data_IF_883883573331
#
_entry.id   IF_883883573331
#
_cell.length_a   1.000
_cell.length_b   1.000
_cell.length_c   1.000
_cell.angle_alpha   90.00
_cell.angle_beta   90.00
_cell.angle_gamma   90.00
#
_symmetry.space_group_name_H-M   'P 1'
#
loop_
_entity.id
_entity.type
_entity.pdbx_description
1 polymer ?
#
# COMPACT_ATOMS: atom_id res chain seq x y z
N UNK A 1 -12.03 -28.29 13.17
CA UNK A 1 -13.01 -28.75 12.31
C UNK A 1 -12.81 -28.26 11.47
N UNK A 2 -12.79 -28.25 9.75
CA UNK A 2 -12.69 -27.62 8.94
C UNK A 2 -14.12 -27.23 8.18
N UNK A 3 -14.42 -26.21 8.14
CA UNK A 3 -16.16 -25.58 7.61
C UNK A 3 -16.02 -24.60 5.89
N UNK A 4 -16.52 -25.43 5.41
CA UNK A 4 -16.84 -24.54 4.52
C UNK A 4 -17.76 -22.93 4.56
N UNK A 5 -16.65 -21.95 4.82
CA UNK A 5 -17.19 -20.74 5.18
C UNK A 5 -16.16 -19.45 4.61
N UNK A 6 -17.15 -17.74 4.40
CA UNK A 6 -16.05 -17.01 4.25
C UNK A 6 -15.51 -16.57 5.55
N UNK A 7 -16.12 -15.57 6.09
CA UNK A 7 -15.55 -15.47 7.81
C UNK A 7 -17.39 -15.76 8.21
N UNK A 8 -16.75 -15.89 9.67
CA UNK A 8 -18.27 -16.21 10.45
C UNK A 8 -19.49 -16.05 10.05
N UNK A 9 -20.41 -16.84 9.80
CA UNK A 9 -21.64 -16.43 9.74
C UNK A 9 -21.76 -16.02 7.89
N UNK A 10 -20.73 -16.65 7.24
CA UNK A 10 -21.38 -16.26 5.55
C UNK A 10 -20.50 -17.52 4.87
N UNK A 11 -20.86 -17.47 3.68
CA UNK A 11 -20.68 -19.00 2.87
C UNK A 11 -19.44 -18.59 1.77
N UNK A 12 -19.08 -19.85 1.87
CA UNK A 12 -17.34 -19.58 1.02
C UNK A 12 -18.15 -19.53 -0.38
N UNK A 13 -17.25 -18.57 -1.32
CA UNK A 13 -17.22 -18.24 -2.53
C UNK A 13 -16.44 -18.98 -3.51
N UNK A 14 -16.55 -20.20 -3.37
CA UNK A 14 -15.76 -21.66 -3.99
C UNK A 14 -16.33 -21.44 -5.56
N UNK A 15 -17.11 -21.14 -6.08
CA UNK A 15 -17.74 -21.35 -7.33
C UNK A 15 -17.21 -20.17 -8.05
N UNK A 16 -16.98 -19.00 -7.38
CA UNK A 16 -15.85 -17.64 -7.85
C UNK A 16 -14.59 -18.01 -8.20
N UNK A 17 -14.21 -19.19 -7.28
CA UNK A 17 -12.72 -19.62 -7.19
C UNK A 17 -12.59 -20.17 -8.33
N UNK A 18 -13.41 -21.59 -9.13
CA UNK A 18 -13.73 -22.07 -10.40
C UNK A 18 -13.77 -21.51 -11.75
N UNK A 19 -14.77 -20.36 -11.55
CA UNK A 19 -14.89 -19.34 -12.46
C UNK A 19 -13.58 -18.54 -13.24
N UNK A 20 -13.05 -17.78 -12.05
CA UNK A 20 -11.31 -17.42 -12.17
C UNK A 20 -10.87 -18.25 -12.67
N UNK A 21 -10.30 -19.79 -12.45
CA UNK A 21 -9.66 -20.59 -12.81
C UNK A 21 -10.18 -20.94 -14.50
N UNK A 22 -11.27 -20.90 -14.73
CA UNK A 22 -11.80 -21.60 -16.34
C UNK A 22 -11.76 -20.27 -17.03
N UNK A 23 -11.65 -18.80 -16.44
CA UNK A 23 -10.96 -18.00 -17.42
C UNK A 23 -9.52 -17.74 -17.68
N UNK A 24 -8.96 -19.04 -17.18
CA UNK A 24 -7.33 -19.18 -17.34
C UNK A 24 -6.32 -18.56 -16.22
N UNK A 25 -7.01 -17.87 -15.41
CA UNK A 25 -6.10 -17.42 -13.72
C UNK A 25 -5.61 -18.35 -13.12
N UNK A 26 -4.46 -18.32 -12.99
CA UNK A 26 -3.58 -18.77 -11.79
C UNK A 26 -3.85 -18.34 -10.76
N UNK A 27 -4.35 -19.45 -9.75
CA UNK A 27 -4.96 -19.04 -8.38
C UNK A 27 -3.72 -19.54 -6.93
N UNK A 28 -3.25 -18.69 -5.94
CA UNK A 28 -2.41 -19.24 -4.80
C UNK A 28 -3.69 -19.07 -4.00
N UNK A 29 -3.32 -19.83 -2.71
CA UNK A 29 -3.63 -19.60 -1.54
C UNK A 29 -3.08 -19.07 -0.01
N UNK A 30 -3.63 -18.28 0.61
CA UNK A 30 -3.05 -17.58 1.29
C UNK A 30 -3.79 -18.18 2.31
N UNK A 31 -3.32 -17.64 4.19
CA UNK A 31 -4.25 -17.75 5.02
C UNK A 31 -3.91 -16.97 6.01
N UNK A 32 -5.15 -16.40 6.65
CA UNK A 32 -5.16 -15.52 8.10
C UNK A 32 -5.67 -16.00 9.11
N UNK A 33 -6.05 -14.96 9.99
CA UNK A 33 -6.62 -15.77 11.53
C UNK A 33 -7.29 -14.69 12.25
N UNK A 34 -7.89 -14.76 13.04
CA UNK A 34 -8.57 -13.74 13.96
C UNK A 34 -8.71 -14.38 15.32
N UNK A 35 -8.68 -12.73 15.99
CA UNK A 35 -8.13 -12.91 17.83
C UNK A 35 -9.47 -13.42 18.23
N UNK A 36 -9.81 -13.74 19.12
CA UNK A 36 -11.25 -14.13 20.01
C UNK A 36 -12.11 -12.92 20.16
N UNK A 37 -12.96 -12.79 20.11
CA UNK A 37 -14.03 -11.80 20.57
C UNK A 37 -14.50 -11.76 22.07
N UNK A 38 -14.15 -10.98 23.01
CA UNK A 38 -14.71 -10.84 24.45
C UNK A 38 -15.67 -10.17 24.52
N UNK A 39 -16.72 -10.23 25.86
CA UNK A 39 -17.34 -9.64 26.11
C UNK A 39 -16.77 -8.42 26.79
N UNK A 40 -17.29 -7.12 26.72
CA UNK A 40 -16.53 -5.49 27.56
C UNK A 40 -16.75 -5.84 28.81
N UNK A 41 -18.22 -6.16 29.44
CA UNK A 41 -18.61 -6.06 30.41
C UNK A 41 -17.93 -7.14 31.78
N UNK A 42 -17.01 -8.08 31.10
CA UNK A 42 -16.88 -8.76 31.54
C UNK A 42 -14.93 -8.95 31.56
N UNK A 43 -14.70 -7.92 31.02
CA UNK A 43 -12.73 -7.22 31.49
C UNK A 43 -12.70 -6.66 32.68
N UNK A 44 -11.60 -6.72 33.63
CA UNK A 44 -11.28 -6.26 34.65
C UNK A 44 -10.48 -4.88 34.60
N UNK A 45 -10.55 -3.83 33.86
CA UNK A 45 -10.12 -2.67 33.02
C UNK A 45 -9.75 -2.14 34.40
N UNK A 46 -9.62 -1.98 35.55
CA UNK A 46 -8.89 -1.59 36.49
C UNK A 46 -7.38 -2.56 36.67
N UNK A 47 -6.92 -3.59 36.29
CA UNK A 47 -5.85 -3.83 35.62
C UNK A 47 -4.77 -3.61 34.67
N UNK A 48 -5.48 -2.74 33.97
CA UNK A 48 -5.27 -2.46 32.23
C UNK A 48 -4.75 -1.11 32.37
N UNK A 49 -3.65 -1.15 31.85
CA UNK A 49 -3.18 0.18 31.02
C UNK A 49 -4.26 1.07 30.00
N UNK A 50 -4.82 2.00 30.32
CA UNK A 50 -5.39 2.93 29.44
C UNK A 50 -4.64 3.35 27.71
N UNK A 51 -4.63 3.28 27.00
CA UNK A 51 -4.20 3.73 25.74
C UNK A 51 -4.99 4.82 24.95
N UNK A 52 -4.90 5.73 25.50
CA UNK A 52 -5.35 7.02 24.44
C UNK A 52 -5.18 7.09 23.43
N UNK A 53 -5.95 7.68 22.32
CA UNK A 53 -5.47 8.21 21.08
C UNK A 53 -4.62 9.80 21.42
N UNK A 54 -4.54 10.23 20.52
CA UNK A 54 -3.54 11.48 20.29
C UNK A 54 -4.85 12.66 21.12
N UNK A 55 -3.97 13.12 22.04
CA UNK A 55 -4.29 14.54 22.59
C UNK A 55 -5.01 15.81 21.72
N UNK A 56 -4.36 15.95 20.23
CA UNK A 56 -4.86 16.52 19.63
C UNK A 56 -4.59 15.61 17.87
N UNK A 57 -5.36 15.09 17.95
CA UNK A 57 -5.72 13.86 16.44
C UNK A 57 -5.69 14.29 15.02
N UNK A 58 -5.01 14.12 14.14
CA UNK A 58 -5.07 14.91 12.87
C UNK A 58 -5.72 14.02 11.68
N UNK A 59 -6.77 14.85 10.97
CA UNK A 59 -7.83 14.19 10.69
C UNK A 59 -7.24 13.60 9.27
N UNK A 60 -7.66 12.17 9.02
CA UNK A 60 -7.29 12.03 7.66
C UNK A 60 -7.87 12.61 5.99
N UNK A 61 -8.89 13.29 6.12
CA UNK A 61 -8.99 14.41 4.92
C UNK A 61 -8.79 15.56 5.48
N UNK A 62 -8.10 16.36 4.68
CA UNK A 62 -7.25 17.82 4.96
C UNK A 62 -8.38 19.49 5.40
N UNK A 63 -9.50 18.40 4.54
CA UNK A 63 -10.98 19.46 4.78
C UNK A 63 -11.71 19.40 6.03
N UNK A 64 -11.21 18.19 6.65
CA UNK A 64 -11.74 18.30 7.89
C UNK A 64 -11.13 19.05 9.09
N UNK A 65 -12.14 19.80 9.67
CA UNK A 65 -12.09 20.64 10.69
C UNK A 65 -12.18 20.00 12.02
N UNK A 66 -13.17 19.44 12.24
CA UNK A 66 -13.25 18.64 13.67
C UNK A 66 -13.79 16.70 13.55
N UNK A 67 -12.77 16.18 14.49
CA UNK A 67 -13.37 14.76 14.28
C UNK A 67 -14.32 14.83 15.64
N UNK A 68 -15.82 14.57 15.38
CA UNK A 68 -17.11 14.62 15.71
C UNK A 68 -17.33 13.04 16.25
N UNK A 69 -16.73 12.19 16.17
CA UNK A 69 -16.76 10.56 17.16
C UNK A 69 -16.10 10.70 17.99
N UNK A 70 -16.67 10.05 19.14
CA UNK A 70 -16.06 10.14 20.60
C UNK A 70 -14.83 9.40 20.70
N UNK A 71 -14.11 9.87 20.95
CA UNK A 71 -12.57 8.97 20.56
C UNK A 71 -12.60 7.70 22.17
N UNK A 72 -12.62 6.72 21.93
CA UNK A 72 -12.47 5.65 23.12
C UNK A 72 -10.97 4.76 23.15
N UNK A 73 -10.61 4.92 24.62
CA UNK A 73 -9.21 4.13 24.78
C UNK A 73 -9.57 2.54 24.36
N UNK A 74 -8.53 2.06 23.77
CA UNK A 74 -7.75 0.68 23.81
C UNK A 74 -7.38 0.43 25.25
N UNK A 75 -7.33 -0.79 25.42
CA UNK A 75 -6.63 -1.41 26.68
C UNK A 75 -5.31 -1.92 27.08
N UNK A 76 -4.24 -1.82 27.57
CA UNK A 76 -2.82 -2.52 27.15
C UNK A 76 -3.10 -4.07 28.24
N UNK A 77 -2.73 -5.21 27.94
CA UNK A 77 -2.40 -6.21 28.33
C UNK A 77 -0.82 -7.16 28.01
N UNK A 78 -0.61 -8.18 28.63
CA UNK A 78 0.32 -8.86 28.02
C UNK A 78 0.18 -10.23 28.48
N UNK A 79 0.37 -11.36 27.63
CA UNK A 79 0.51 -13.12 27.84
C UNK A 79 1.46 -13.07 28.76
N UNK A 80 1.27 -14.38 29.52
CA UNK A 80 2.15 -14.64 30.48
C UNK A 80 2.91 -15.42 30.26
N UNK A 81 4.11 -15.86 31.13
CA UNK A 81 4.76 -17.64 30.65
C UNK A 81 3.58 -18.98 31.23
N UNK A 82 2.34 -18.93 31.41
CA UNK A 82 1.25 -19.78 32.15
C UNK A 82 0.72 -19.75 30.59
N UNK A 83 -0.02 -18.43 30.02
CA UNK A 83 -0.10 -18.49 28.41
C UNK A 83 0.52 -19.25 27.72
N UNK A 84 1.80 -18.97 27.65
CA UNK A 84 2.30 -19.82 26.68
C UNK A 84 2.75 -21.41 26.89
N UNK A 85 2.87 -21.50 28.33
CA UNK A 85 2.63 -23.02 28.92
C UNK A 85 1.52 -23.63 27.76
N UNK A 86 -0.19 -23.01 27.69
CA UNK A 86 -1.40 -23.24 27.49
C UNK A 86 -0.75 -23.93 26.04
N UNK A 87 -0.52 -22.76 25.11
CA UNK A 87 -0.41 -22.44 23.48
C UNK A 87 0.85 -24.33 23.15
N UNK A 88 1.73 -24.05 24.01
CA UNK A 88 2.81 -25.01 23.72
C UNK A 88 1.76 -26.31 23.75
N UNK A 89 1.18 -26.66 25.17
CA UNK A 89 0.60 -27.89 25.16
C UNK A 89 -0.79 -28.33 24.21
N UNK A 90 -0.96 -27.61 23.15
CA UNK A 90 -2.12 -27.73 22.51
C UNK A 90 -1.46 -27.21 20.91
N UNK A 91 -0.40 -27.14 20.60
CA UNK A 91 0.29 -27.08 19.10
C UNK A 91 -0.14 -27.94 18.38
N UNK A 92 0.00 -29.40 18.67
CA UNK A 92 -0.76 -30.43 17.78
C UNK A 92 -2.12 -30.65 17.90
N UNK A 93 -2.91 -29.96 18.63
CA UNK A 93 -4.50 -29.37 18.07
C UNK A 93 -4.53 -28.43 17.18
N UNK A 94 -3.61 -27.57 17.11
CA UNK A 94 -3.71 -26.40 16.13
C UNK A 94 -3.73 -26.92 14.37
N UNK A 95 -4.83 -26.55 13.84
CA UNK A 95 -5.10 -26.85 12.47
C UNK A 95 -3.88 -25.94 11.61
N UNK A 96 -3.00 -25.37 12.19
CA UNK A 96 -1.56 -24.61 11.77
C UNK A 96 -0.63 -25.84 11.87
N UNK A 97 -0.30 -26.36 12.53
CA UNK A 97 0.63 -26.90 13.11
C UNK A 97 0.20 -28.89 12.84
N UNK A 98 -1.10 -29.21 12.70
CA UNK A 98 -1.57 -30.46 12.88
C UNK A 98 -1.49 -30.98 10.95
N UNK A 99 -0.71 -30.03 9.88
CA UNK A 99 -1.33 -30.07 8.77
C UNK A 99 -2.33 -29.97 8.05
N UNK A 100 -3.73 -29.56 8.41
CA UNK A 100 -4.50 -29.10 8.33
C UNK A 100 -4.99 -27.92 7.19
N UNK A 101 -3.81 -26.99 7.39
CA UNK A 101 -4.41 -25.94 6.60
C UNK A 101 -2.11 -25.96 6.29
N UNK A 102 -2.79 -26.02 4.73
CA UNK A 102 -1.32 -25.54 3.79
C UNK A 102 -1.57 -24.49 2.82
N UNK A 103 -1.38 -23.22 4.08
CA UNK A 103 -1.54 -21.98 2.85
C UNK A 103 -0.35 -21.03 3.34
N UNK A 104 0.68 -20.20 3.17
CA UNK A 104 1.63 -19.36 3.46
C UNK A 104 0.42 -17.83 4.04
N UNK A 105 0.89 -18.51 5.45
CA UNK A 105 0.16 -16.73 6.45
C UNK A 105 1.11 -15.64 6.59
N UNK A 106 0.37 -14.71 7.18
CA UNK A 106 0.95 -13.15 7.00
C UNK A 106 2.14 -13.36 7.86
N UNK A 107 2.96 -13.00 7.86
CA UNK A 107 4.80 -12.82 8.21
C UNK A 107 4.45 -11.81 9.44
N UNK A 108 3.76 -10.85 9.42
CA UNK A 108 3.71 -9.49 9.64
C UNK A 108 2.60 -9.37 11.19
N UNK A 109 1.44 -10.30 10.91
CA UNK A 109 0.54 -10.75 12.14
C UNK A 109 0.97 -12.38 12.33
N UNK A 110 1.89 -12.46 12.86
CA UNK A 110 1.62 -14.07 13.30
C UNK A 110 0.76 -14.12 14.78
N UNK A 111 0.28 -15.55 14.46
CA UNK A 111 -0.93 -16.51 15.32
C UNK A 111 0.05 -16.44 16.35
N UNK A 112 -0.84 -16.55 17.80
CA UNK A 112 -0.05 -16.65 18.99
C UNK A 112 0.91 -17.78 18.94
N UNK A 113 0.47 -18.84 18.34
CA UNK A 113 1.09 -20.21 18.39
C UNK A 113 2.21 -19.50 17.60
N UNK A 114 2.61 -19.07 16.42
CA UNK A 114 3.69 -18.83 15.62
C UNK A 114 4.48 -17.94 16.47
N UNK A 115 4.12 -16.65 17.33
CA UNK A 115 4.79 -15.96 18.11
C UNK A 115 5.23 -17.02 19.43
N UNK A 116 4.59 -17.66 20.13
CA UNK A 116 5.07 -18.89 21.24
C UNK A 116 6.16 -19.45 20.90
N UNK A 117 6.21 -20.01 19.16
CA UNK A 117 7.54 -20.90 19.16
C UNK A 117 8.42 -20.06 18.35
N UNK A 118 8.05 -19.09 17.70
CA UNK A 118 9.42 -18.35 17.07
C UNK A 118 10.00 -17.36 17.74
N UNK A 119 9.47 -17.13 19.02
CA UNK A 119 10.08 -16.38 20.05
C UNK A 119 9.66 -16.83 21.14
N UNK A 120 10.43 -17.89 21.43
CA UNK A 120 10.54 -18.57 22.69
C UNK A 120 11.57 -18.27 23.32
N UNK A 121 11.82 -17.43 23.33
CA UNK A 121 12.85 -16.36 24.67
C UNK A 121 12.39 -15.29 24.83
N UNK A 122 10.89 -14.61 24.52
CA UNK A 122 10.11 -13.72 24.65
C UNK A 122 9.23 -14.52 26.16
N UNK A 123 9.16 -13.97 27.27
CA UNK A 123 8.04 -14.14 28.37
C UNK A 123 7.03 -13.53 28.31
N UNK A 124 6.90 -12.41 27.27
CA UNK A 124 5.45 -11.90 26.83
C UNK A 124 5.44 -11.39 25.53
N UNK A 125 4.05 -11.55 25.38
CA UNK A 125 3.52 -10.54 24.14
C UNK A 125 2.79 -9.64 24.83
N UNK A 126 2.42 -8.79 23.52
CA UNK A 126 1.31 -7.32 23.68
C UNK A 126 0.02 -8.30 23.32
N UNK A 127 -0.75 -7.65 24.18
CA UNK A 127 -2.47 -7.80 23.79
C UNK A 127 -3.22 -6.49 23.99
N UNK A 128 -3.96 -6.16 22.78
CA UNK A 128 -4.35 -4.81 23.01
C UNK A 128 -5.87 -5.31 22.66
N UNK A 129 -6.71 -4.33 23.67
CA UNK A 129 -8.27 -4.61 23.82
C UNK A 129 -8.99 -3.39 22.79
N UNK A 130 -9.06 -3.70 21.91
CA UNK A 130 -9.71 -3.20 20.99
C UNK A 130 -11.43 -2.83 21.28
N UNK A 131 -12.21 -2.20 21.59
CA UNK A 131 -13.64 -1.80 21.30
C UNK A 131 -14.23 -2.32 19.70
N UNK A 132 -14.77 -3.21 19.83
CA UNK A 132 -15.52 -3.31 18.01
C UNK A 132 -16.37 -2.47 17.31
N UNK A 133 -16.75 -1.39 18.30
CA UNK A 133 -17.57 -0.56 17.86
C UNK A 133 -18.20 0.33 19.20
N UNK A 134 -18.62 1.61 18.92
CA UNK A 134 -19.20 2.37 20.38
C UNK A 134 -20.45 1.86 20.65
N UNK A 135 -21.59 1.09 20.28
CA UNK A 135 -22.46 0.47 20.82
C UNK A 135 -22.61 -1.39 20.57
N UNK A 136 -21.37 -1.67 20.77
CA UNK A 136 -21.27 -3.35 21.17
C UNK A 136 -20.20 -3.70 22.50
N UNK A 137 -20.95 -4.63 22.62
CA UNK A 137 -19.91 -5.57 23.67
C UNK A 137 -19.11 -6.27 23.38
N UNK A 138 -18.71 -6.08 22.22
CA UNK A 138 -17.49 -6.70 21.59
C UNK A 138 -16.39 -6.27 21.71
N UNK A 139 -15.45 -6.75 22.03
CA UNK A 139 -13.98 -6.12 21.95
C UNK A 139 -12.88 -7.13 21.27
N UNK A 140 -12.49 -6.68 20.39
CA UNK A 140 -11.00 -7.55 20.32
C UNK A 140 -10.06 -7.59 20.61
N UNK A 141 -9.32 -8.82 21.02
CA UNK A 141 -7.88 -9.06 21.55
C UNK A 141 -7.07 -8.86 20.57
N UNK A 142 -6.50 -7.93 20.16
CA UNK A 142 -5.53 -7.65 19.36
C UNK A 142 -3.79 -8.54 19.80
N UNK A 143 -3.68 -9.34 19.16
CA UNK A 143 -1.84 -9.82 19.29
C UNK A 143 -2.52 -11.11 19.64
N UNK A 144 -3.65 -12.11 20.00
CA UNK A 144 -3.40 -13.45 20.48
C UNK A 144 -4.79 -13.86 19.38
N UNK A 145 -4.43 -13.64 18.02
CA UNK A 145 -4.94 -14.28 16.74
C UNK A 145 -4.72 -16.00 17.11
N UNK A 146 -5.50 -16.58 16.64
CA UNK A 146 -5.18 -18.45 17.15
C UNK A 146 -6.47 -19.26 16.36
N UNK A 147 -5.68 -20.41 16.25
CA UNK A 147 -6.76 -21.09 15.61
C UNK A 147 -6.82 -22.77 16.83
N UNK A 148 -6.46 -22.27 17.65
CA UNK A 148 -6.69 -23.49 18.77
C UNK A 148 -7.98 -23.71 18.72
N UNK A 149 -8.31 -25.17 19.76
CA UNK A 149 -9.54 -25.40 19.94
C UNK A 149 -10.23 -24.16 20.74
N UNK A 150 -11.74 -24.45 21.00
CA UNK A 150 -11.91 -22.90 21.72
C UNK A 150 -12.06 -23.78 23.52
N UNK A 151 -12.22 -25.08 24.05
CA UNK A 151 -11.69 -24.88 25.67
C UNK A 151 -10.15 -24.39 25.57
N UNK A 152 -8.85 -24.48 24.62
CA UNK A 152 -7.84 -23.79 25.03
C UNK A 152 -7.97 -22.45 24.79
N UNK A 153 -8.60 -22.16 23.86
CA UNK A 153 -8.72 -20.41 23.99
C UNK A 153 -8.76 -20.01 25.28
N UNK A 154 -10.40 -20.48 25.61
CA UNK A 154 -10.65 -19.99 27.16
C UNK A 154 -9.55 -20.09 28.17
N UNK A 155 -8.70 -21.18 28.03
CA UNK A 155 -7.52 -20.96 29.02
C UNK A 155 -6.44 -20.36 28.77
N UNK A 156 -6.33 -19.94 27.39
CA UNK A 156 -5.24 -19.42 27.36
C UNK A 156 -5.83 -17.67 27.35
N UNK A 157 -6.86 -17.17 27.40
CA UNK A 157 -7.35 -16.46 27.62
C UNK A 157 -7.52 -15.54 29.03
N UNK A 158 -8.02 -16.54 29.97
CA UNK A 158 -8.28 -16.05 31.53
C UNK A 158 -6.49 -16.74 32.39
N UNK A 159 -5.39 -16.65 31.31
CA UNK A 159 -4.44 -16.74 32.02
C UNK A 159 -3.50 -15.13 31.44
N UNK A 160 -4.67 -14.24 31.10
CA UNK A 160 -3.95 -13.08 30.63
C UNK A 160 -4.48 -12.18 31.81
N UNK A 161 -3.66 -11.02 32.62
CA UNK A 161 -3.87 -10.45 33.24
C UNK A 161 -5.23 -8.98 33.00
N UNK A 162 -6.39 -9.37 33.64
CA UNK A 162 -7.42 -9.08 33.61
C UNK A 162 -8.41 -9.28 32.68
N UNK A 163 -8.40 -10.48 32.27
CA UNK A 163 -9.07 -11.27 31.29
C UNK A 163 -9.94 -12.60 32.40
N UNK A 164 -9.18 -12.85 33.44
CA UNK A 164 -9.10 -14.15 33.92
C UNK A 164 -10.53 -14.54 34.36
N UNK A 165 -12.10 -13.30 33.83
CA UNK A 165 -13.01 -13.99 33.91
C UNK A 165 -13.71 -13.47 32.87
N UNK A 166 -13.29 -13.26 31.79
CA UNK A 166 -13.36 -12.91 30.76
C UNK A 166 -14.60 -13.83 29.72
N UNK A 167 -15.68 -13.09 29.36
CA UNK A 167 -16.45 -14.51 28.57
C UNK A 167 -16.01 -14.28 27.23
N UNK A 168 -16.04 -15.08 26.38
CA UNK A 168 -15.45 -15.26 24.88
C UNK A 168 -16.98 -15.68 24.52
N UNK A 169 -17.50 -14.15 23.18
CA UNK A 169 -18.60 -14.39 22.72
C UNK A 169 -18.01 -15.19 21.60
N UNK A 170 -16.91 -15.35 20.98
CA UNK A 170 -16.69 -15.35 19.72
C UNK A 170 -15.45 -16.33 19.71
N UNK A 171 -14.97 -17.69 19.84
CA UNK A 171 -13.33 -18.16 19.20
C UNK A 171 -13.01 -17.82 18.30
N UNK A 172 -11.58 -17.32 18.27
CA UNK A 172 -10.71 -17.17 16.88
C UNK A 172 -10.32 -18.49 16.17
N UNK A 173 -10.23 -17.98 14.83
CA UNK A 173 -10.27 -18.60 13.94
C UNK A 173 -9.27 -18.45 13.05
N UNK A 174 -8.73 -19.51 11.98
CA UNK A 174 -7.81 -19.14 10.61
C UNK A 174 -8.69 -19.43 9.48
N UNK A 175 -8.76 -18.62 8.39
CA UNK A 175 -9.29 -18.45 7.37
C UNK A 175 -8.92 -19.02 6.14
N UNK A 176 -8.37 -19.79 5.07
CA UNK A 176 -7.87 -19.97 3.93
C UNK A 176 -8.62 -19.29 3.09
N UNK A 177 -7.80 -18.33 2.08
CA UNK A 177 -8.42 -17.66 0.56
C UNK A 177 -8.02 -18.04 -0.02
N UNK A 178 -8.35 -17.89 -1.14
CA UNK A 178 -7.79 -17.98 -2.66
C UNK A 178 -7.29 -16.34 -3.28
N UNK A 179 -6.53 -16.69 -3.95
CA UNK A 179 -6.01 -15.23 -4.79
C UNK A 179 -5.44 -15.22 -5.78
N UNK A 180 -5.61 -14.58 -6.81
CA UNK A 180 -4.72 -14.61 -8.26
C UNK A 180 -3.79 -13.86 -7.74
N UNK A 181 -2.85 -14.77 -8.83
CA UNK A 181 -1.13 -14.20 -8.61
C UNK A 181 -1.20 -12.85 -9.38
N UNK A 182 -0.66 -11.65 -8.86
CA UNK A 182 -0.85 -10.26 -9.50
C UNK A 182 -0.16 -9.96 -10.60
N UNK A 183 1.09 -10.72 -10.90
CA UNK A 183 1.70 -10.33 -12.46
C UNK A 183 0.76 -10.80 -13.79
N UNK A 184 -0.40 -11.71 -13.34
CA UNK A 184 -1.37 -12.00 -14.67
C UNK A 184 -2.37 -10.90 -14.64
N UNK A 185 -1.90 -9.25 -13.66
CA UNK A 185 -2.68 -8.28 -14.14
C UNK A 185 -2.17 -7.27 -14.95
N UNK A 186 -2.99 -6.50 -15.60
CA UNK A 186 -2.08 -4.95 -16.63
C UNK A 186 -1.48 -4.27 -15.56
N UNK A 187 -1.25 -2.65 -15.30
CA UNK A 187 -0.79 -1.98 -14.57
C UNK A 187 -1.51 -1.08 -14.21
N UNK A 188 -3.36 -1.40 -14.82
CA UNK A 188 -4.43 -0.83 -14.54
C UNK A 188 -5.41 -1.71 -13.37
N UNK A 189 -4.74 -2.82 -12.97
CA UNK A 189 -5.36 -4.09 -13.22
C UNK A 189 -6.28 -4.94 -13.08
N UNK A 190 -6.25 -4.35 -14.48
CA UNK A 190 -7.50 -5.08 -15.58
C UNK A 190 -6.44 -6.90 -15.73
N UNK A 191 -7.59 -7.76 -15.78
CA UNK A 191 -7.10 -8.57 -16.10
C UNK A 191 -6.40 -9.22 -18.02
N UNK A 192 -5.26 -9.58 -17.39
CA UNK A 192 -4.54 -10.17 -19.32
C UNK A 192 -5.43 -11.24 -20.02
N UNK A 193 -6.20 -11.76 -19.42
CA UNK A 193 -6.91 -13.51 -19.92
C UNK A 193 -8.15 -12.65 -19.69
N UNK A 194 -8.93 -12.04 -19.06
CA UNK A 194 -10.12 -11.57 -19.78
C UNK A 194 -10.24 -10.07 -19.29
N UNK A 195 -10.66 -9.58 -20.53
CA UNK A 195 -10.26 -7.87 -20.49
C UNK A 195 -11.65 -7.68 -20.41
N UNK A 196 -11.63 -6.22 -20.05
CA UNK A 196 -13.06 -5.81 -18.81
C UNK A 196 -13.24 -6.69 -17.60
N UNK A 197 -12.32 -7.11 -16.80
CA UNK A 197 -12.27 -7.38 -15.85
C UNK A 197 -10.98 -6.92 -14.81
N UNK A 198 -11.47 -6.32 -13.69
CA UNK A 198 -10.28 -5.48 -13.10
C UNK A 198 -10.72 -6.45 -11.32
N UNK A 199 -9.59 -6.78 -11.01
CA UNK A 199 -9.60 -6.95 -9.93
C UNK A 199 -9.32 -5.86 -8.65
N UNK A 200 -9.46 -6.06 -7.60
CA UNK A 200 -8.86 -5.17 -6.05
C UNK A 200 -9.17 -5.78 -4.82
N UNK A 201 -8.24 -5.45 -4.17
CA UNK A 201 -8.56 -5.70 -2.72
C UNK A 201 -7.86 -7.21 -2.47
N UNK A 202 -8.26 -8.10 -1.21
CA UNK A 202 -7.78 -9.37 -0.98
C UNK A 202 -7.84 -10.31 -2.17
N UNK A 203 -8.41 -10.40 -3.18
CA UNK A 203 -7.86 -11.04 -4.40
C UNK A 203 -6.70 -11.14 -4.59
N UNK A 204 -6.45 -9.68 -4.84
CA UNK A 204 -5.08 -9.24 -5.41
C UNK A 204 -3.56 -9.65 -4.56
N UNK A 205 -3.87 -10.84 -3.40
CA UNK A 205 -2.87 -11.11 -3.02
C UNK A 205 -2.94 -10.33 -1.44
N UNK A 206 -3.96 -9.57 -1.30
CA UNK A 206 -3.18 -7.96 -0.07
C UNK A 206 -3.95 -8.67 1.31
N UNK A 207 -3.50 -7.87 2.24
CA UNK A 207 -4.87 -8.31 3.18
C UNK A 207 -4.79 -7.07 4.43
N UNK A 208 -4.76 -5.80 3.82
CA UNK A 208 -5.19 -4.77 4.28
C UNK A 208 -5.96 -3.58 3.96
N UNK A 209 -6.82 -3.10 5.54
CA UNK A 209 -8.13 -2.15 4.65
C UNK A 209 -7.65 -1.22 3.65
N UNK A 210 -6.36 -0.38 3.95
CA UNK A 210 -5.91 0.55 2.85
C UNK A 210 -5.37 0.04 1.96
N UNK A 211 -4.82 -0.83 2.10
CA UNK A 211 -4.71 -1.57 0.65
C UNK A 211 -5.27 -2.02 -0.56
N UNK A 212 -6.93 -2.49 0.16
CA UNK A 212 -8.24 -2.48 -0.31
C UNK A 212 -8.75 -1.51 -1.20
N UNK A 213 -8.24 -0.57 -0.35
CA UNK A 213 -8.87 0.81 -0.59
C UNK A 213 -8.71 1.42 -1.51
N UNK A 214 -7.00 1.25 -2.08
CA UNK A 214 -6.21 2.13 -2.75
C UNK A 214 -6.13 0.72 -4.00
N UNK A 215 -6.71 -0.37 -4.24
CA UNK A 215 -6.82 -1.11 -5.14
C UNK A 215 -7.82 -0.84 -5.56
N UNK A 216 -8.93 -0.31 -4.74
CA UNK A 216 -10.73 -0.44 -5.31
C UNK A 216 -10.63 1.13 -5.78
N UNK A 217 -10.35 1.60 -5.46
CA UNK A 217 -9.73 3.33 -6.42
C UNK A 217 -9.23 3.30 -7.38
N UNK A 218 -7.87 2.66 -7.99
CA UNK A 218 -7.12 2.29 -8.53
C UNK A 218 -7.85 1.45 -9.70
N UNK A 219 -8.57 0.14 -9.26
CA UNK A 219 -9.36 -0.92 -10.34
C UNK A 219 -10.64 0.18 -11.00
N UNK A 220 -11.21 1.53 -10.24
CA UNK A 220 -12.46 1.57 -10.34
C UNK A 220 -12.27 2.80 -11.21
N UNK A 221 -10.90 3.51 -10.84
CA UNK A 221 -11.11 4.84 -11.96
C UNK A 221 -10.23 4.18 -13.52
N UNK A 222 -9.89 3.48 -13.51
CA UNK A 222 -9.12 2.69 -14.84
C UNK A 222 -10.53 1.73 -15.75
N UNK A 223 -11.54 0.88 -14.79
CA UNK A 223 -12.22 0.52 -15.44
C UNK A 223 -12.96 1.54 -15.97
N UNK A 224 -13.59 2.78 -15.24
CA UNK A 224 -14.20 3.52 -15.83
C UNK A 224 -13.71 4.45 -16.86
N UNK A 225 -12.13 4.76 -16.71
CA UNK A 225 -11.68 5.29 -17.60
C UNK A 225 -11.65 4.57 -19.43
N UNK A 226 -11.24 3.28 -18.98
CA UNK A 226 -11.66 2.44 -20.21
C UNK A 226 -12.79 2.64 -21.03
N UNK A 227 -13.84 2.73 -19.72
CA UNK A 227 -15.56 2.95 -20.67
C UNK A 227 -15.83 3.91 -21.26
N UNK A 228 -15.04 4.96 -20.55
CA UNK A 228 -15.17 6.63 -21.12
C UNK A 228 -14.10 6.79 -22.39
N UNK A 229 -13.26 5.74 -23.00
CA UNK A 229 -12.07 5.98 -23.88
C UNK A 229 -11.72 6.81 -23.32
N UNK A 230 -11.11 7.51 -22.19
CA UNK A 230 -9.98 7.86 -21.95
C UNK A 230 -8.50 7.60 -21.22
N UNK A 231 -7.84 7.88 -21.53
CA UNK A 231 -5.84 7.91 -20.73
C UNK A 231 -5.93 7.08 -19.04
N UNK A 232 -5.36 6.35 -19.46
CA UNK A 232 -5.45 5.67 -18.35
C UNK A 232 -4.92 6.20 -16.66
N UNK A 233 -5.15 6.13 -15.42
CA UNK A 233 -4.76 6.82 -14.32
C UNK A 233 -3.26 5.45 -14.03
N UNK A 234 -2.26 6.02 -14.55
CA UNK A 234 -0.94 5.03 -14.06
C UNK A 234 0.49 5.92 -13.19
N UNK A 235 -0.65 6.76 -12.67
CA UNK A 235 0.60 7.37 -11.48
C UNK A 235 1.97 6.65 -11.41
N UNK A 236 3.00 7.34 -11.22
CA UNK A 236 4.38 6.39 -10.78
C UNK A 236 4.75 6.27 -9.19
N UNK A 237 5.53 5.66 -9.04
CA UNK A 237 5.92 5.54 -7.52
C UNK A 237 6.05 6.30 -7.15
N UNK A 238 6.91 7.51 -7.58
CA UNK A 238 6.94 9.12 -6.86
C UNK A 238 5.90 10.14 -6.42
N UNK A 239 4.82 9.52 -7.27
CA UNK A 239 3.98 10.35 -7.51
C UNK A 239 2.77 9.92 -6.26
N UNK A 240 2.71 8.28 -6.01
CA UNK A 240 1.53 8.05 -4.87
C UNK A 240 1.94 6.73 -4.33
N UNK A 241 1.52 6.57 -3.26
CA UNK A 241 1.86 5.50 -1.99
C UNK A 241 1.01 4.24 -2.90
N UNK A 242 -0.26 4.58 -3.55
CA UNK A 242 -0.95 3.56 -4.40
C UNK A 242 0.19 3.22 -5.64
N UNK A 243 0.66 3.77 -6.00
CA UNK A 243 1.22 3.34 -7.37
C UNK A 243 3.03 2.61 -6.84
N UNK A 244 3.00 2.59 -5.52
CA UNK A 244 4.07 1.43 -4.88
C UNK A 244 3.63 0.53 -4.93
N UNK A 245 2.68 0.01 -4.45
CA UNK A 245 1.80 -1.24 -4.25
C UNK A 245 1.71 -1.95 -5.32
N UNK A 246 0.35 -0.81 -6.30
CA UNK A 246 0.62 -1.88 -7.67
C UNK A 246 1.27 -2.35 -8.30
N UNK A 247 2.82 -1.27 -8.95
CA UNK A 247 3.93 -1.61 -8.90
C UNK A 247 4.25 -3.20 -8.69
N UNK A 248 4.35 -2.98 -7.00
CA UNK A 248 5.40 -4.23 -6.47
C UNK A 248 4.30 -5.32 -6.85
N UNK A 249 2.75 -5.39 -7.09
CA UNK A 249 1.97 -6.54 -7.11
C UNK A 249 1.80 -7.01 -8.33
N UNK A 250 2.06 -6.37 -9.21
CA UNK A 250 2.18 -6.26 -10.88
C UNK A 250 3.54 -6.81 -11.71
N UNK A 251 4.32 -6.05 -10.66
CA UNK A 251 5.85 -6.71 -11.55
C UNK A 251 6.53 -7.64 -10.75
N UNK A 252 6.22 -7.60 -9.22
CA UNK A 252 7.03 -8.69 -8.33
C UNK A 252 6.29 -10.02 -7.91
N UNK A 253 4.94 -9.35 -8.13
CA UNK A 253 4.21 -10.76 -7.35
C UNK A 253 4.14 -10.61 -6.14
N UNK A 254 2.98 -11.84 -5.21
CA UNK A 254 3.76 -11.98 -3.78
C UNK A 254 3.55 -13.27 -3.80
N UNK A 255 3.91 -14.16 -2.76
CA UNK A 255 3.78 -15.29 -2.48
C UNK A 255 3.46 -15.63 -0.77
N UNK A 256 3.28 -14.44 -0.22
CA UNK A 256 2.60 -14.11 0.98
C UNK A 256 2.21 -12.43 1.30
N UNK A 257 0.76 -12.43 2.16
CA UNK A 257 -0.06 -11.62 2.09
C UNK A 257 0.66 -10.42 2.27
N UNK A 258 0.63 -9.22 0.91
CA UNK A 258 0.88 -8.11 0.71
C UNK A 258 0.73 -7.37 1.55
N UNK A 259 1.58 -6.28 2.41
CA UNK A 259 1.24 -4.96 3.30
C UNK A 259 2.29 -4.28 2.49
N UNK A 260 1.65 -2.81 2.84
CA UNK A 260 2.34 -1.78 2.35
C UNK A 260 3.06 -1.17 3.70
N UNK A 261 4.27 -1.05 3.65
CA UNK A 261 5.00 -0.56 4.35
C UNK A 261 6.02 0.62 3.65
N UNK A 262 6.95 1.55 5.03
CA UNK A 262 7.27 2.62 4.20
C UNK A 262 8.57 2.28 3.95
N UNK A 263 9.08 1.26 3.93
CA UNK A 263 10.43 0.30 3.63
C UNK A 263 10.18 -0.31 2.22
N UNK A 264 9.45 -0.06 1.83
CA UNK A 264 8.93 -0.64 0.14
C UNK A 264 8.81 0.67 -0.80
N UNK A 265 8.91 2.04 -0.21
CA UNK A 265 8.82 3.11 -0.81
C UNK A 265 10.06 3.93 -0.94
N UNK A 266 10.73 4.04 -2.21
CA UNK A 266 12.19 4.86 -2.33
C UNK A 266 11.52 6.17 -1.78
N UNK A 267 10.91 7.20 -2.43
CA UNK A 267 10.38 8.15 -2.40
C UNK A 267 9.59 8.23 -0.98
N UNK A 268 9.96 7.91 -0.22
CA UNK A 268 8.90 8.05 1.14
C UNK A 268 8.75 9.57 1.48
N UNK A 269 10.18 10.36 1.76
CA UNK A 269 10.04 11.70 2.20
C UNK A 269 9.26 12.51 1.63
N UNK A 270 8.73 12.37 -0.06
CA UNK A 270 7.97 13.19 -0.84
C UNK A 270 7.03 12.57 -0.86
N UNK A 271 6.40 11.25 -0.16
CA UNK A 271 4.64 10.14 -0.45
C UNK A 271 4.40 10.39 1.08
N UNK A 272 4.31 11.71 1.69
CA UNK A 272 3.90 11.92 2.78
C UNK A 272 2.27 12.11 3.08
N UNK A 273 1.82 11.75 4.32
CA UNK A 273 0.57 11.64 4.56
C UNK A 273 -0.03 13.16 4.16
N UNK A 274 0.78 14.24 5.14
CA UNK A 274 0.29 15.35 5.18
C UNK A 274 -0.02 16.69 3.96
N UNK A 275 0.94 15.65 2.17
CA UNK A 275 1.34 16.48 1.35
C UNK A 275 0.22 15.49 0.10
N UNK A 276 -0.48 14.73 0.84
CA UNK A 276 -1.31 13.86 -0.11
C UNK A 276 -2.12 14.03 -1.18
N UNK A 277 -2.77 15.50 -0.76
CA UNK A 277 -3.56 16.12 -1.31
C UNK A 277 -2.90 17.14 -2.84
N UNK A 278 -1.71 17.72 -2.25
CA UNK A 278 -0.95 18.41 -2.76
C UNK A 278 0.01 17.88 -4.56
N UNK A 279 -0.17 16.60 -3.38
CA UNK A 279 0.31 15.64 -5.11
C UNK A 279 -0.93 14.81 -5.52
N UNK A 280 -1.72 14.74 -5.65
CA UNK A 280 -3.20 14.07 -6.14
C UNK A 280 -4.75 14.61 -6.45
N UNK A 281 -4.54 16.00 -5.76
CA UNK A 281 -5.96 16.35 -6.12
C UNK A 281 -6.33 17.00 -7.65
N UNK A 282 -4.61 17.78 -8.20
CA UNK A 282 -4.96 17.72 -9.22
C UNK A 282 -5.27 16.88 -10.39
N UNK A 283 -4.63 15.61 -9.99
CA UNK A 283 -5.29 14.14 -10.71
C UNK A 283 -6.72 13.94 -10.86
N UNK A 284 -7.22 13.77 -9.95
CA UNK A 284 -8.50 13.55 -8.96
C UNK A 284 -9.96 14.99 -9.65
N UNK A 285 -9.27 16.20 -9.66
CA UNK A 285 -9.80 17.22 -10.74
C UNK A 285 -9.96 16.94 -11.85
N UNK A 286 -8.57 16.18 -12.85
CA UNK A 286 -8.99 15.79 -14.21
C UNK A 286 -9.61 14.63 -14.44
N UNK A 287 -9.84 13.88 -13.65
CA UNK A 287 -10.99 12.58 -13.39
C UNK A 287 -12.17 12.74 -13.02
N UNK A 288 -12.46 13.68 -12.69
CA UNK A 288 -13.42 13.95 -11.96
C UNK A 288 -14.38 13.83 -10.93
N UNK A 289 -13.09 13.24 -10.28
CA UNK A 289 -13.47 12.74 -8.76
C UNK A 289 -13.50 14.12 -7.25
N UNK A 290 -12.87 14.88 -7.93
CA UNK A 290 -12.96 16.26 -7.10
C UNK A 290 -13.36 17.96 -7.56
N UNK A 291 -14.03 18.37 -7.43
CA UNK A 291 -14.89 19.23 -7.49
C UNK A 291 -14.04 20.46 -7.96
N UNK A 292 -14.02 21.79 -8.45
CA UNK A 292 -13.38 22.48 -9.01
C UNK A 292 -13.03 23.94 -7.69
N UNK A 293 -13.66 23.62 -6.54
CA UNK A 293 -13.91 24.43 -5.00
C UNK A 293 -12.77 23.82 -4.28
N UNK A 294 -12.89 22.34 -4.45
CA UNK A 294 -11.80 21.46 -3.97
C UNK A 294 -10.13 21.61 -4.48
N UNK A 295 -10.12 21.62 -5.51
CA UNK A 295 -9.10 21.71 -6.17
C UNK A 295 -8.46 23.17 -6.10
N UNK A 296 -9.44 24.09 -6.19
CA UNK A 296 -8.80 25.43 -5.97
C UNK A 296 -8.35 25.84 -4.76
N UNK A 297 -9.01 25.26 -3.52
CA UNK A 297 -8.94 25.43 -2.10
C UNK A 297 -6.97 24.46 -1.90
N UNK A 298 -7.00 23.57 -2.35
CA UNK A 298 -5.70 22.85 -2.03
C UNK A 298 -4.45 24.20 -3.46
N UNK A 299 -4.73 24.08 -4.33
CA UNK A 299 -3.98 25.00 -5.19
C UNK A 299 -3.84 26.47 -4.58
N UNK A 300 -4.61 27.24 -3.87
CA UNK A 300 -4.64 28.15 -3.20
C UNK A 300 -3.28 28.07 -1.64
N UNK A 301 -3.71 26.66 -0.87
CA UNK A 301 -2.76 26.35 0.07
C UNK A 301 -1.53 26.02 -0.09
N UNK A 302 -1.46 25.68 -1.92
CA UNK A 302 0.28 25.11 -2.24
C UNK A 302 0.97 27.05 -2.68
N UNK A 303 0.18 27.56 -2.97
CA UNK A 303 0.35 28.89 -3.39
C UNK A 303 0.77 30.00 -2.31
N UNK A 304 0.13 29.33 -1.14
CA UNK A 304 0.11 30.51 0.51
C UNK A 304 1.68 29.96 1.14
N UNK A 305 2.04 28.12 0.89
CA UNK A 305 3.11 27.45 0.85
C UNK A 305 4.48 28.25 0.60
N UNK A 306 4.41 28.49 -0.34
CA UNK A 306 5.38 28.64 -1.47
C UNK A 306 5.41 30.15 -1.20
N UNK A 307 4.50 31.28 -0.79
CA UNK A 307 4.80 32.68 -1.13
C UNK A 307 5.35 33.00 0.46
N UNK A 308 4.98 31.98 1.54
CA UNK A 308 5.44 31.87 3.13
C UNK A 308 7.16 31.68 2.98
N UNK A 309 7.61 30.78 2.24
CA UNK A 309 9.02 29.61 2.03
C UNK A 309 9.54 31.10 1.35
N UNK A 310 9.32 31.96 0.79
CA UNK A 310 9.79 33.29 0.14
C UNK A 310 10.34 34.60 1.22
N UNK A 311 9.20 34.70 1.72
CA UNK A 311 8.80 35.54 3.04
C UNK A 311 9.67 35.37 3.77
N UNK A 312 9.74 34.49 4.44
CA UNK A 312 10.90 33.69 5.51
C UNK A 312 12.05 33.88 5.09
N UNK A 313 12.38 33.35 3.71
CA UNK A 313 14.10 33.87 3.31
C UNK A 313 14.23 35.29 3.79
N UNK A 314 13.54 35.99 3.44
CA UNK A 314 13.52 37.48 2.66
C UNK A 314 13.50 38.36 4.36
N UNK A 315 13.00 37.74 5.06
CA UNK A 315 12.88 38.35 6.49
C UNK A 315 13.57 37.94 7.60
N UNK A 316 14.05 38.67 8.32
CA UNK A 316 15.51 38.55 9.14
C UNK A 316 15.43 38.83 10.61
N UNK A 317 15.66 38.52 11.54
CA UNK A 317 15.84 38.15 13.15
C UNK A 317 17.53 38.17 13.34
N UNK A 318 17.86 38.99 13.68
CA UNK A 318 19.13 39.49 14.22
C UNK A 318 20.11 38.57 13.06
N UNK A 319 20.02 39.63 12.23
CA UNK A 319 20.71 39.08 11.57
C UNK A 319 20.52 37.71 10.21
N UNK A 320 19.67 37.27 11.04
CA UNK A 320 19.66 35.57 10.38
C UNK A 320 18.81 35.32 9.51
N UNK A 321 18.32 35.44 8.47
CA UNK A 321 17.01 34.44 7.61
C UNK A 321 15.92 33.39 8.67
N UNK A 322 14.19 33.94 8.89
CA UNK A 322 13.79 33.08 9.55
C UNK A 322 13.39 31.84 9.01
N UNK A 323 14.03 31.32 7.79
CA UNK A 323 14.15 30.23 6.86
C UNK A 323 15.39 29.60 7.42
N UNK A 324 16.23 29.84 7.71
CA UNK A 324 17.45 29.32 7.85
C UNK A 324 17.04 29.01 9.29
N UNK A 325 16.78 29.93 9.99
CA UNK A 325 16.69 29.65 11.99
C UNK A 325 15.74 28.27 12.08
N UNK A 326 14.46 28.34 11.30
CA UNK A 326 13.20 26.86 10.95
C UNK A 326 14.22 25.91 10.26
N UNK A 327 15.08 25.83 9.78
CA UNK A 327 15.83 24.69 9.06
C UNK A 327 16.70 23.65 10.79
N UNK A 328 16.68 24.89 11.71
CA UNK A 328 17.31 23.94 12.94
C UNK A 328 16.52 22.97 13.36
N UNK A 329 16.73 21.55 13.89
CA UNK A 329 15.36 20.39 14.46
C UNK A 329 14.70 20.96 15.48
N UNK A 330 15.48 21.99 16.59
CA UNK A 330 14.98 22.29 17.74
C UNK A 330 13.79 23.37 17.37
N UNK A 331 13.78 24.06 16.25
CA UNK A 331 12.96 25.51 15.81
C UNK A 331 11.90 25.15 15.19
N UNK A 332 10.91 25.39 15.68
CA UNK A 332 9.63 25.31 14.91
C UNK A 332 8.72 25.95 14.44
N UNK A 333 7.94 25.94 13.63
CA UNK A 333 6.90 27.30 13.36
C UNK A 333 6.72 27.69 13.93
N UNK A 334 5.43 27.37 14.77
CA UNK A 334 5.53 28.33 16.84
C UNK A 334 6.20 28.73 17.35
N UNK A 335 7.49 29.13 16.97
CA UNK A 335 8.71 29.97 17.67
C UNK A 335 8.68 31.20 16.55
N UNK A 336 8.52 30.57 15.24
CA UNK A 336 8.72 31.71 14.31
C UNK A 336 7.76 32.59 14.18
N UNK A 337 6.51 32.13 14.54
CA UNK A 337 5.29 33.09 15.02
C UNK A 337 5.31 33.83 16.17
N UNK A 338 6.50 33.38 17.01
CA UNK A 338 6.62 34.61 17.97
C UNK A 338 7.65 35.15 17.91
N UNK A 339 8.32 34.95 17.23
CA UNK A 339 9.60 35.94 16.42
C UNK A 339 9.12 37.21 15.16
N UNK A 340 7.99 36.88 14.61
CA UNK A 340 7.31 37.92 13.61
C UNK A 340 6.11 37.39 13.73
N UNK A 341 5.46 39.13 14.16
CA UNK A 341 3.73 39.24 14.03
C UNK A 341 3.28 38.73 12.57
N UNK A 342 4.06 38.89 11.66
CA UNK A 342 3.75 38.69 10.21
C UNK A 342 3.48 36.82 9.56
N UNK A 343 3.83 36.00 10.74
CA UNK A 343 3.82 34.69 10.58
C UNK A 343 2.54 34.37 10.44
N UNK A 344 2.33 33.40 9.66
CA UNK A 344 0.85 32.64 9.12
C UNK A 344 0.31 31.92 10.01
N UNK A 345 -0.84 32.05 10.65
CA UNK A 345 -1.64 31.43 11.41
C UNK A 345 -2.12 29.97 11.30
N UNK A 346 -2.62 29.72 9.78
CA UNK A 346 -3.00 28.52 9.16
C UNK A 346 -2.15 27.18 9.47
N UNK A 347 -2.37 26.51 10.42
CA UNK A 347 -1.42 25.16 10.70
C UNK A 347 -1.10 24.27 9.70
N UNK A 348 -2.15 23.96 8.78
CA UNK A 348 -1.67 23.43 7.26
C UNK A 348 -0.62 23.93 6.64
N UNK A 349 -0.50 25.03 6.58
CA UNK A 349 0.44 25.77 5.38
C UNK A 349 1.37 25.67 6.39
N UNK A 350 1.56 26.25 7.65
CA UNK A 350 2.64 26.14 8.53
C UNK A 350 3.19 25.17 8.89
N UNK A 351 2.79 23.87 9.20
CA UNK A 351 3.63 22.41 8.89
C UNK A 351 4.01 22.04 7.51
N UNK A 352 3.73 22.37 6.32
CA UNK A 352 4.23 22.34 5.22
C UNK A 352 5.28 22.89 5.01
N UNK A 353 5.31 24.51 5.42
CA UNK A 353 7.00 25.38 5.52
C UNK A 353 7.65 24.38 6.10
N UNK A 354 7.31 24.35 7.45
CA UNK A 354 8.50 23.76 8.41
C UNK A 354 8.89 22.26 7.86
N UNK A 355 8.11 21.58 7.11
CA UNK A 355 8.68 20.22 6.64
C UNK A 355 9.65 20.75 5.31
N UNK A 356 8.95 21.39 4.63
CA UNK A 356 9.65 21.93 3.50
C UNK A 356 10.70 22.54 3.71
N UNK A 357 11.15 23.47 4.95
CA UNK A 357 12.28 23.83 4.96
C UNK A 357 13.68 22.98 5.74
N UNK A 358 12.66 22.09 6.74
CA UNK A 358 14.06 21.18 7.37
C UNK A 358 14.22 19.73 6.80
N UNK A 359 13.40 19.76 5.75
CA UNK A 359 13.75 18.44 4.61
C UNK A 359 14.12 18.73 3.42
N UNK A 360 14.54 20.12 2.75
CA UNK A 360 14.89 20.71 2.07
C UNK A 360 15.83 19.78 1.26
N UNK A 361 16.98 19.73 1.76
CA UNK A 361 18.32 18.90 1.11
C UNK A 361 18.03 17.44 0.94
N UNK A 362 17.40 16.89 1.54
CA UNK A 362 16.98 15.43 1.38
C UNK A 362 15.77 15.52 0.05
N UNK A 363 14.73 16.56 -0.14
CA UNK A 363 13.67 16.72 -0.62
C UNK A 363 14.52 16.62 -2.47
N UNK A 364 15.41 18.06 -2.00
CA UNK A 364 16.05 18.28 -3.60
C UNK A 364 16.65 16.47 -4.08
N UNK A 365 18.16 15.93 -3.00
CA UNK A 365 18.21 14.34 -3.48
C UNK A 365 17.40 14.13 -4.41
N UNK A 366 16.21 13.32 -3.44
CA UNK A 366 15.37 12.20 -3.80
C UNK A 366 14.68 13.26 -5.38
N UNK A 367 14.44 14.56 -5.68
CA UNK A 367 13.89 14.77 -6.82
C UNK A 367 14.71 14.56 -7.87
N UNK A 368 16.42 14.88 -7.53
CA UNK A 368 17.32 14.51 -8.28
C UNK A 368 17.23 12.99 -9.25
N UNK A 369 17.11 11.98 -7.92
CA UNK A 369 16.22 10.73 -8.26
C UNK A 369 15.27 10.13 -8.56
N UNK A 370 14.40 10.93 -8.64
CA UNK A 370 13.21 10.87 -9.48
C UNK A 370 13.22 11.43 -10.69
N UNK A 371 14.00 12.47 -11.45
CA UNK A 371 14.55 12.44 -12.38
C UNK A 371 14.78 11.50 -13.49
N UNK A 372 16.11 10.65 -12.41
CA UNK A 372 16.19 10.04 -13.17
C UNK A 372 15.54 8.61 -13.21
N UNK A 373 14.84 8.18 -12.66
CA UNK A 373 13.84 6.95 -12.66
C UNK A 373 12.99 7.63 -13.82
N UNK A 374 11.93 8.73 -13.63
CA UNK A 374 11.12 8.86 -14.51
C UNK A 374 12.03 8.43 -16.24
N UNK A 375 12.91 9.00 -16.14
CA UNK A 375 13.88 8.72 -17.27
C UNK A 375 14.17 7.14 -17.58
N UNK A 376 14.02 6.73 -17.42
CA UNK A 376 13.45 4.60 -17.60
C UNK A 376 12.15 4.87 -17.56
N UNK A 377 11.41 5.02 -16.60
CA UNK A 377 9.86 4.92 -17.23
C UNK A 377 9.75 5.38 -18.25
N UNK A 378 10.23 6.67 -18.84
CA UNK A 378 9.36 6.95 -20.40
C UNK A 378 9.87 6.46 -21.49
N UNK A 379 11.16 5.35 -21.22
CA UNK A 379 11.42 4.04 -21.87
C UNK A 379 10.19 2.94 -22.17
N UNK A 380 9.16 2.93 -23.12
CA UNK A 380 8.83 2.39 -22.96
C UNK A 380 9.07 1.14 -23.49
N UNK A 381 8.40 -0.22 -23.46
CA UNK A 381 8.95 -1.46 -24.20
C UNK A 381 7.58 -1.94 -24.97
N UNK A 382 8.00 -2.06 -26.38
CA UNK A 382 6.71 -2.21 -27.15
C UNK A 382 6.02 -3.39 -26.79
N UNK A 383 4.64 -3.24 -27.02
CA UNK A 383 3.79 -4.27 -27.07
C UNK A 383 3.95 -5.11 -27.48
N UNK A 384 4.18 -6.69 -27.34
CA UNK A 384 4.16 -7.86 -28.01
C UNK A 384 5.79 -8.21 -28.07
N UNK A 385 6.65 -7.49 -27.65
CA UNK A 385 7.83 -7.54 -27.21
C UNK A 385 8.68 -9.54 -27.12
N UNK A 386 8.89 -10.15 -28.41
CA UNK A 386 9.40 -11.46 -28.36
C UNK A 386 10.85 -11.22 -27.36
N UNK A 387 11.06 -11.17 -26.15
CA UNK A 387 11.71 -11.91 -25.39
C UNK A 387 12.73 -12.14 -25.30
N UNK A 388 12.44 -13.73 -26.19
CA UNK A 388 13.07 -15.17 -26.86
C UNK A 388 13.96 -14.50 -27.62
N UNK A 389 13.67 -13.73 -28.95
CA UNK A 389 14.61 -13.12 -29.66
C UNK A 389 15.64 -12.01 -29.30
N UNK A 390 15.89 -11.64 -28.16
CA UNK A 390 16.54 -10.60 -27.42
C UNK A 390 18.13 -11.21 -27.38
N UNK A 391 19.28 -11.36 -28.20
CA UNK A 391 20.14 -11.98 -27.41
C UNK A 391 20.96 -10.96 -26.11
N UNK A 392 21.69 -11.82 -25.68
CA UNK A 392 22.16 -11.75 -24.53
C UNK A 392 21.51 -11.57 -22.94
N UNK A 393 20.16 -11.88 -22.85
CA UNK A 393 19.63 -11.89 -21.94
C UNK A 393 19.84 -13.86 -21.55
N UNK A 394 19.76 -14.06 -20.27
CA UNK A 394 19.47 -15.60 -19.64
C UNK A 394 18.36 -16.18 -19.69
N UNK A 395 17.89 -17.69 -20.24
CA UNK A 395 16.93 -17.60 -20.20
C UNK A 395 15.26 -17.62 -18.89
N UNK A 396 16.71 -17.21 -17.85
CA UNK A 396 15.49 -17.20 -16.36
C UNK A 396 14.87 -15.87 -16.61
N UNK A 397 15.61 -14.49 -16.98
CA UNK A 397 15.24 -13.26 -17.64
C UNK A 397 14.49 -13.02 -18.21
N UNK A 398 14.26 -14.08 -19.83
CA UNK A 398 13.44 -14.00 -21.03
C UNK A 398 12.00 -14.29 -20.24
N UNK A 399 11.87 -15.58 -19.53
CA UNK A 399 11.06 -15.99 -18.96
C UNK A 399 10.17 -15.62 -17.81
N UNK A 400 10.67 -14.30 -16.94
CA UNK A 400 10.60 -13.64 -16.37
C UNK A 400 9.51 -12.53 -17.08
N UNK A 401 10.47 -11.73 -17.93
CA UNK A 401 10.25 -10.54 -18.68
C UNK A 401 8.97 -10.80 -19.52
N UNK A 402 9.04 -12.40 -19.70
CA UNK A 402 7.47 -12.42 -20.68
C UNK A 402 6.13 -13.24 -19.86
N UNK A 403 6.85 -13.02 -18.67
CA UNK A 403 5.42 -13.25 -17.77
C UNK A 403 4.89 -12.43 -16.88
N UNK A 404 5.78 -11.11 -16.69
CA UNK A 404 5.74 -10.01 -16.07
C UNK A 404 4.91 -9.08 -17.33
N UNK A 405 5.56 -9.04 -18.97
CA UNK A 405 5.44 -7.57 -19.74
C UNK A 405 5.78 -6.87 -19.16
N UNK A 406 6.64 -6.42 -18.67
CA UNK A 406 6.57 -4.72 -18.20
C UNK A 406 6.86 -3.90 -19.37
N UNK A 407 5.68 -2.63 -18.26
CA UNK A 407 5.68 -1.55 -20.26
C UNK A 407 6.96 -0.45 -20.21
N UNK A 408 7.60 -0.18 -19.44
CA UNK A 408 8.79 0.31 -19.46
C UNK A 408 10.03 -0.25 -19.00
N UNK A 409 11.10 0.38 -19.34
CA UNK A 409 12.26 -0.23 -19.04
C UNK A 409 13.05 0.09 -17.52
N UNK A 410 12.46 0.81 -16.97
CA UNK A 410 12.23 1.13 -15.47
C UNK A 410 11.53 -0.01 -14.40
N UNK A 411 10.37 -0.22 -14.94
CA UNK A 411 9.54 -1.54 -14.73
C UNK A 411 10.33 -2.61 -14.50
N UNK A 412 10.88 -2.97 -15.99
CA UNK A 412 11.89 -4.30 -16.24
C UNK A 412 12.66 -4.39 -15.24
N UNK A 413 13.44 -3.01 -14.84
CA UNK A 413 14.38 -2.96 -14.02
C UNK A 413 13.95 -3.18 -12.40
N UNK A 414 12.72 -3.71 -12.36
CA UNK A 414 12.79 -3.96 -10.82
C UNK A 414 12.10 -5.64 -10.37
N UNK A 415 12.36 -6.23 -11.51
CA UNK A 415 11.46 -7.62 -11.57
C UNK A 415 12.41 -8.27 -11.05
N UNK A 416 12.41 -8.92 -10.01
CA UNK A 416 13.10 -9.86 -9.54
C UNK A 416 14.08 -10.76 -10.55
N UNK A 417 15.26 -11.09 -10.51
CA UNK A 417 16.39 -11.36 -11.42
C UNK A 417 16.85 -10.69 -12.38
N UNK A 418 15.87 -9.66 -12.93
CA UNK A 418 16.27 -8.61 -13.54
C UNK A 418 17.19 -7.89 -13.86
N UNK A 419 18.93 -8.35 -14.28
CA UNK A 419 20.04 -7.06 -13.77
C UNK A 419 20.14 -6.41 -14.38
N UNK A 420 21.42 -4.85 -14.43
CA UNK A 420 21.53 -4.17 -14.84
C UNK A 420 21.73 -4.20 -16.49
N UNK A 421 22.18 -5.20 -16.60
CA UNK A 421 23.18 -5.23 -17.81
C UNK A 421 22.27 -5.71 -18.85
N UNK A 422 20.93 -6.49 -18.49
CA UNK A 422 20.21 -6.93 -19.25
C UNK A 422 19.09 -5.62 -19.32
N UNK A 423 18.73 -4.73 -17.96
CA UNK A 423 18.63 -3.57 -18.70
C UNK A 423 18.98 -2.56 -19.82
N UNK A 424 20.58 -2.90 -19.90
CA UNK A 424 21.07 -2.07 -20.66
C UNK A 424 20.74 -2.85 -22.22
N UNK A 425 20.94 -3.91 -22.14
CA UNK A 425 20.77 -4.60 -23.70
C UNK A 425 19.05 -4.61 -23.79
N UNK A 426 18.33 -4.55 -23.16
CA UNK A 426 16.54 -4.18 -23.48
C UNK A 426 16.38 -3.05 -24.54
N UNK A 427 17.36 -1.93 -23.62
CA UNK A 427 17.85 -0.29 -23.73
C UNK A 427 18.30 -0.46 -25.50
N UNK A 428 19.09 -0.69 -25.68
CA UNK A 428 19.86 -0.89 -27.32
C UNK A 428 18.61 -1.41 -28.04
N UNK A 429 18.04 -2.70 -27.58
CA UNK A 429 17.17 -3.84 -28.29
C UNK A 429 15.79 -2.61 -28.88
N UNK A 430 15.65 -2.41 -27.79
CA UNK A 430 14.06 -0.99 -28.05
C UNK A 430 14.49 0.17 -28.57
N UNK A 431 15.90 0.38 -28.52
CA UNK A 431 16.08 1.52 -29.21
C UNK A 431 16.19 1.37 -30.70
N UNK A 432 16.20 0.42 -31.38
CA UNK A 432 16.32 -0.67 -32.33
C UNK A 432 14.84 -1.00 -32.96
N UNK A 433 14.11 -1.05 -32.59
CA UNK A 433 13.00 -1.59 -33.14
C UNK A 433 12.01 -0.85 -33.46
N UNK A 434 12.34 0.41 -32.08
CA UNK A 434 11.51 1.57 -33.05
C UNK A 434 11.14 2.31 -34.36
N UNK A 435 12.45 1.83 -35.09
CA UNK A 435 12.74 2.73 -36.60
C UNK A 435 11.37 2.00 -37.55
N UNK A 436 11.08 0.30 -37.06
CA UNK A 436 10.66 -0.20 -37.74
C UNK A 436 9.40 -0.07 -38.23
N UNK A 437 8.23 0.27 -36.49
CA UNK A 437 6.86 0.33 -36.70
C UNK A 437 6.80 1.89 -36.84
N UNK A 438 7.75 2.55 -36.81
CA UNK A 438 7.31 4.08 -37.21
C UNK A 438 7.26 4.20 -39.22
N UNK A 439 7.73 3.01 -39.60
CA UNK A 439 7.53 2.88 -41.03
C UNK A 439 6.50 2.43 -41.59
N UNK A 440 6.06 1.33 -41.01
CA UNK A 440 4.69 1.00 -40.91
C UNK A 440 3.53 1.46 -40.55
N UNK A 441 3.76 2.52 -39.50
CA UNK A 441 2.74 3.27 -39.57
C UNK A 441 2.42 4.54 -40.64
N UNK A 442 4.04 4.96 -41.50
CA UNK A 442 3.94 6.18 -42.14
C UNK A 442 3.71 5.47 -43.56
N UNK A 443 2.40 4.76 -43.71
CA UNK A 443 2.12 4.10 -45.00
C UNK A 443 1.98 4.76 -46.13
N UNK A 444 3.29 5.76 -46.49
CA UNK A 444 3.64 6.72 -47.51
C UNK A 444 4.15 5.92 -48.17
N UNK A 445 4.36 5.05 -49.64
CA UNK A 445 4.52 5.08 -50.81
C UNK A 445 5.68 6.20 -50.92
N UNK A 446 6.90 6.78 -51.09
CA UNK A 446 7.97 7.45 -51.55
C UNK A 446 7.37 7.98 -53.18
N UNK A 447 6.79 8.92 -53.39
CA UNK A 447 6.23 9.04 -54.74
C UNK A 447 7.64 9.58 -55.30
N UNK A 448 7.83 8.46 -56.60
CA UNK A 448 8.75 8.87 -57.40
C UNK A 448 8.22 9.88 -58.82
N UNK A 449 9.23 11.18 -58.50
CA UNK A 449 9.03 12.21 -59.63
C UNK A 449 9.08 11.37 -60.89
N UNK A 450 7.71 11.47 -61.76
CA UNK A 450 8.33 10.94 -63.09
C UNK A 450 8.82 12.12 -64.33
N UNK A 451 9.69 11.59 -64.68
CA UNK A 451 10.05 12.09 -65.83
C UNK A 451 9.51 12.25 -66.39
N UNK A 452 8.73 13.77 -67.24
CA UNK A 452 8.43 13.98 -68.46
C UNK A 452 9.54 13.98 -69.48
N UNK A 453 10.03 13.31 -70.93
CA UNK A 453 10.23 13.15 -71.76
C UNK A 453 9.55 13.45 -72.43
N UNK A 454 9.03 14.64 -72.98
CA UNK A 454 8.80 15.60 -73.84
C UNK A 454 8.11 16.86 -74.03
N UNK A 455 9.16 17.66 -74.57
CA UNK A 455 9.02 18.76 -75.26
C UNK A 455 9.67 18.69 -76.92
N UNK A 456 8.84 19.19 -77.76
CA UNK A 456 9.34 19.16 -79.22
C UNK A 456 10.47 20.95 -79.37
#
# INVERSE_FOLDING_TARGET
ARHSAGRAGEFASVDLSNALRELGLTLGRLKTGTSPRLRASTIDYAQLEAQHGDAEPWPFHWATERLELPQVACHLTYTTPRTHEIVRANLDRSPLYSGIIDATGVRYCPSIEDKVKRFADRDRHQVILEPDGLDTEEVYANGISTSLPADAQEALVHSIPGLEHAELMRPGYAIEYDFVHPTQLAPTLECRAAPGLYLAGQINGTTGYEEAAALGLWSGVNAASAVLEREPFLPDRSECYMAVLVDDLVTKGTLEPYRMFTSRAEYRLLLREDNADLRLTAAGFRLGLVSAERHEAVEGRRARTAAEILRLEGTRVAGTPLLQMLRRPEVTYADVQRLDPEALTDVAVARQVEVSAKYEGYIRRMLDDVARFRRLEQRLIPDGLDYGAVPGLSTEIRERLAEVRPRSLGQASRIPGVTPAAVSILTVWCHRARPAEAAAVAGLEPHRPRRDDNLP
#
